data_IF_633090481585
#
_entry.id   IF_633090481585
#
_cell.length_a   1.000
_cell.length_b   1.000
_cell.length_c   1.000
_cell.angle_alpha   90.00
_cell.angle_beta   90.00
_cell.angle_gamma   90.00
#
_symmetry.space_group_name_H-M   'P 1'
#
loop_
_entity.id
_entity.type
_entity.pdbx_description
1 polymer ?
#
# COMPACT_ATOMS: atom_id res chain seq x y z
N UNK A 1 -74.04 32.92 19.14
CA UNK A 1 -74.42 32.23 20.16
C UNK A 1 -72.74 32.20 20.70
N UNK A 2 -71.85 32.75 21.26
CA UNK A 2 -70.42 32.47 21.93
C UNK A 2 -69.06 31.74 21.26
N UNK A 3 -68.60 32.77 20.75
CA UNK A 3 -67.32 32.09 21.11
C UNK A 3 -66.46 32.35 22.23
N UNK A 4 -65.70 31.27 22.53
CA UNK A 4 -64.60 31.19 23.26
C UNK A 4 -62.98 31.33 23.43
N UNK A 5 -62.25 32.51 23.52
CA UNK A 5 -61.21 32.58 23.06
C UNK A 5 -60.47 32.24 23.98
N UNK A 6 -59.04 31.97 23.94
CA UNK A 6 -58.17 31.26 24.79
C UNK A 6 -56.37 31.13 24.28
N UNK A 7 -56.19 32.22 24.41
CA UNK A 7 -54.81 32.07 24.45
C UNK A 7 -54.04 31.72 25.26
N UNK A 8 -53.61 29.97 25.33
CA UNK A 8 -52.92 29.54 26.83
C UNK A 8 -51.92 28.61 26.26
N UNK A 9 -51.27 28.37 24.74
CA UNK A 9 -50.29 27.46 24.93
C UNK A 9 -49.07 27.35 24.27
N UNK A 10 -48.55 29.46 24.33
CA UNK A 10 -48.20 29.43 23.48
C UNK A 10 -46.35 30.51 24.61
N UNK A 11 -46.74 29.94 26.08
CA UNK A 11 -45.57 30.17 26.86
C UNK A 11 -44.77 28.82 27.61
N UNK A 12 -44.46 28.17 27.07
CA UNK A 12 -43.73 26.89 27.32
C UNK A 12 -42.61 26.69 26.23
N UNK A 13 -42.09 28.38 25.94
CA UNK A 13 -41.03 28.57 25.24
C UNK A 13 -39.56 28.87 26.52
N UNK A 14 -38.42 28.33 26.39
CA UNK A 14 -37.54 29.01 27.00
C UNK A 14 -36.69 28.56 28.07
N UNK A 15 -36.87 27.31 28.31
CA UNK A 15 -36.52 26.34 29.78
C UNK A 15 -35.24 25.56 29.13
N UNK A 16 -35.68 25.20 28.43
CA UNK A 16 -34.78 23.52 28.19
C UNK A 16 -33.18 23.98 27.14
N UNK A 17 -33.40 25.42 26.65
CA UNK A 17 -32.08 25.59 25.95
C UNK A 17 -31.06 26.51 26.29
N UNK A 18 -31.16 26.46 27.82
CA UNK A 18 -30.05 27.41 28.81
C UNK A 18 -29.15 26.61 30.05
N UNK A 19 -29.43 24.77 29.75
CA UNK A 19 -28.17 24.46 30.86
C UNK A 19 -27.54 23.74 29.80
N UNK A 20 -26.90 23.69 28.87
CA UNK A 20 -25.76 23.34 28.04
C UNK A 20 -25.03 23.58 27.69
N UNK A 21 -25.16 25.17 27.72
CA UNK A 21 -23.89 25.95 27.53
C UNK A 21 -22.84 26.82 28.58
N UNK A 22 -22.73 26.23 29.66
CA UNK A 22 -21.87 26.56 30.20
C UNK A 22 -21.19 25.15 31.11
N UNK A 23 -20.25 24.51 30.27
CA UNK A 23 -18.70 24.10 30.75
C UNK A 23 -18.02 24.58 29.69
N UNK A 24 -17.62 25.86 29.76
CA UNK A 24 -16.11 26.26 29.08
C UNK A 24 -15.76 27.61 29.95
N UNK A 25 -14.61 27.82 30.11
CA UNK A 25 -13.64 28.55 30.98
C UNK A 25 -13.76 28.65 33.12
N UNK A 26 -12.79 27.34 33.04
CA UNK A 26 -11.79 27.73 34.23
C UNK A 26 -11.44 26.52 34.08
N UNK A 27 -9.78 26.53 33.74
CA UNK A 27 -8.82 25.63 33.41
C UNK A 27 -7.51 25.67 33.15
N UNK A 28 -7.12 26.88 32.89
CA UNK A 28 -5.97 27.33 32.83
C UNK A 28 -4.90 27.33 33.66
N UNK A 29 -3.58 26.88 33.54
CA UNK A 29 -2.52 26.20 34.54
C UNK A 29 -2.11 24.88 34.75
N UNK A 30 -2.67 24.33 34.46
CA UNK A 30 -1.78 22.64 34.21
C UNK A 30 -1.04 22.32 32.57
N UNK A 31 0.33 22.13 32.14
CA UNK A 31 0.18 21.82 30.77
C UNK A 31 -0.42 20.56 30.12
N UNK A 32 -0.99 21.22 28.96
CA UNK A 32 -1.47 20.23 28.10
C UNK A 32 -0.62 20.01 26.64
N UNK A 33 -0.57 18.59 27.71
CA UNK A 33 0.06 17.54 26.18
C UNK A 33 -0.86 17.56 25.44
N UNK A 34 -0.97 17.70 24.62
CA UNK A 34 -1.88 17.55 23.22
C UNK A 34 -1.67 16.02 23.16
N UNK A 35 -2.63 15.11 23.61
CA UNK A 35 -3.20 13.97 23.21
C UNK A 35 -3.98 14.25 22.20
N UNK A 36 -3.02 13.80 20.72
CA UNK A 36 -3.70 13.66 19.23
C UNK A 36 -4.12 11.75 19.65
N UNK A 37 -5.13 11.43 20.57
CA UNK A 37 -5.45 10.48 20.20
C UNK A 37 -5.79 9.72 19.11
N UNK A 38 -4.85 8.82 18.61
CA UNK A 38 -4.86 8.57 16.94
C UNK A 38 -5.94 7.50 17.29
N UNK A 39 -6.92 7.59 16.92
CA UNK A 39 -8.25 6.64 16.69
C UNK A 39 -7.70 5.33 16.10
N UNK A 40 -7.41 4.45 16.73
CA UNK A 40 -6.39 3.45 16.54
C UNK A 40 -7.83 2.22 16.17
N UNK A 41 -7.69 1.65 15.00
CA UNK A 41 -9.03 0.77 14.20
C UNK A 41 -9.04 -0.10 15.36
N UNK A 42 -7.72 -0.55 15.90
CA UNK A 42 -8.28 -1.52 17.39
C UNK A 42 -8.80 -1.02 18.60
N UNK A 43 -9.19 -0.09 18.23
CA UNK A 43 -9.93 0.68 19.53
C UNK A 43 -11.34 0.38 19.28
N UNK A 44 -11.50 0.86 18.17
CA UNK A 44 -13.24 0.66 17.41
C UNK A 44 -13.32 -0.95 17.58
N UNK A 45 -12.64 -1.83 17.01
CA UNK A 45 -12.99 -3.08 16.59
C UNK A 45 -13.02 -3.87 18.53
N UNK A 46 -12.45 -3.41 19.47
CA UNK A 46 -12.56 -3.77 20.33
C UNK A 46 -13.94 -3.59 21.10
N UNK A 47 -13.91 -2.21 21.47
CA UNK A 47 -15.06 -1.65 22.15
C UNK A 47 -16.48 -1.48 21.41
N UNK A 48 -16.68 -2.05 19.71
CA UNK A 48 -17.95 -2.18 19.39
C UNK A 48 -18.64 -3.66 19.01
N UNK A 49 -18.02 -4.66 18.88
CA UNK A 49 -18.78 -5.83 18.52
C UNK A 49 -17.52 -6.80 18.78
N UNK A 50 -18.16 -8.09 19.82
CA UNK A 50 -17.73 -9.02 20.48
C UNK A 50 -16.83 -9.62 19.34
N UNK A 51 -15.37 -9.62 20.33
CA UNK A 51 -14.63 -10.74 19.85
C UNK A 51 -13.73 -11.33 18.54
N UNK A 52 -14.43 -10.59 17.73
CA UNK A 52 -13.74 -11.16 15.89
C UNK A 52 -13.57 -9.66 15.53
N UNK A 53 -12.67 -9.62 14.49
CA UNK A 53 -12.58 -8.36 13.36
C UNK A 53 -13.88 -8.26 12.50
N UNK A 54 -13.75 -7.64 11.41
CA UNK A 54 -14.98 -7.42 10.69
C UNK A 54 -15.63 -8.43 10.15
N UNK A 55 -16.63 -8.76 9.61
CA UNK A 55 -17.67 -10.03 9.09
C UNK A 55 -16.88 -9.65 7.89
N UNK A 56 -17.02 -10.31 6.62
CA UNK A 56 -17.53 -10.56 4.93
C UNK A 56 -17.75 -9.44 4.54
N UNK A 57 -19.29 -8.99 4.52
CA UNK A 57 -19.79 -7.92 4.57
C UNK A 57 -19.26 -6.37 4.74
N UNK A 58 -19.58 -6.47 5.94
CA UNK A 58 -18.26 -5.27 6.76
C UNK A 58 -16.97 -4.69 5.84
N UNK A 59 -16.39 -5.96 6.05
CA UNK A 59 -15.07 -5.71 5.22
C UNK A 59 -15.32 -5.08 3.63
N UNK A 60 -16.07 -5.97 2.76
CA UNK A 60 -16.41 -4.83 1.64
C UNK A 60 -17.02 -3.81 1.94
N UNK A 61 -17.85 -3.34 2.59
CA UNK A 61 -18.69 -2.15 2.76
C UNK A 61 -17.89 -1.19 3.18
N UNK A 62 -16.63 -1.25 3.93
CA UNK A 62 -15.60 -0.65 4.64
C UNK A 62 -14.71 -0.15 3.25
N UNK A 63 -14.31 -1.35 2.34
CA UNK A 63 -13.56 -0.95 0.82
C UNK A 63 -14.52 -0.11 -0.50
N UNK A 64 -15.39 -0.33 -0.08
CA UNK A 64 -16.15 0.81 -1.28
C UNK A 64 -17.14 1.77 -0.22
N UNK A 65 -16.84 2.27 0.37
CA UNK A 65 -17.20 3.58 1.54
C UNK A 65 -17.44 4.97 0.36
N UNK A 66 -18.18 5.39 0.29
CA UNK A 66 -18.08 6.28 -0.75
C UNK A 66 -17.50 7.65 -0.08
N UNK A 67 -17.32 7.74 1.16
CA UNK A 67 -16.90 9.35 1.62
C UNK A 67 -15.66 9.48 2.51
N UNK A 68 -15.10 8.34 2.99
CA UNK A 68 -14.08 7.85 4.02
C UNK A 68 -12.94 6.83 3.45
N UNK A 69 -11.95 7.85 3.05
CA UNK A 69 -10.30 7.28 2.14
C UNK A 69 -10.10 6.48 3.09
N UNK A 70 -10.03 6.70 4.78
CA UNK A 70 -9.43 5.72 5.73
C UNK A 70 -10.32 4.75 5.84
N UNK A 71 -10.99 4.20 5.75
CA UNK A 71 -12.36 2.99 5.56
C UNK A 71 -11.87 2.64 4.32
N UNK A 72 -12.38 3.29 3.24
CA UNK A 72 -11.91 2.49 1.95
C UNK A 72 -10.26 1.35 1.88
N UNK A 73 -8.71 2.28 2.46
CA UNK A 73 -8.00 2.13 2.20
C UNK A 73 -7.81 0.65 3.24
N UNK A 74 -8.24 0.88 4.80
CA UNK A 74 -8.83 -0.17 5.81
C UNK A 74 -9.49 -1.70 4.94
N UNK A 75 -10.51 -1.30 4.43
CA UNK A 75 -11.49 -2.07 3.99
C UNK A 75 -10.63 -2.87 2.79
N UNK A 76 -9.88 -2.10 1.67
CA UNK A 76 -9.15 -2.88 0.38
C UNK A 76 -8.12 -4.05 1.31
N UNK A 77 -7.54 -3.47 2.21
CA UNK A 77 -6.14 -4.20 2.98
C UNK A 77 -6.94 -5.31 3.70
N UNK A 78 -8.21 -5.30 4.51
CA UNK A 78 -8.76 -6.33 4.66
C UNK A 78 -9.48 -7.92 3.87
N UNK A 79 -9.77 -6.91 2.84
CA UNK A 79 -10.63 -7.91 1.92
C UNK A 79 -9.41 -8.39 1.08
N UNK A 80 -8.36 -7.72 0.59
CA UNK A 80 -7.38 -8.50 -0.43
C UNK A 80 -6.75 -9.51 0.90
N UNK A 81 -6.53 -9.49 1.88
CA UNK A 81 -6.26 -10.33 3.30
C UNK A 81 -6.64 -11.83 2.40
N UNK A 82 -7.85 -11.63 2.75
CA UNK A 82 -8.77 -13.01 2.28
C UNK A 82 -8.64 -13.61 0.91
N UNK A 83 -8.42 -15.06 0.83
CA UNK A 83 -8.29 -15.10 -0.85
C UNK A 83 -9.86 -15.27 -1.65
N UNK A 84 -10.95 -14.91 -1.35
CA UNK A 84 -11.92 -14.95 -1.89
C UNK A 84 -12.39 -13.06 -2.42
N UNK A 85 -11.42 -12.21 -1.60
CA UNK A 85 -11.28 -10.65 -1.58
C UNK A 85 -10.47 -10.49 -3.07
N UNK A 86 -9.85 -11.71 -3.32
CA UNK A 86 -8.46 -11.56 -4.38
C UNK A 86 -9.33 -12.11 -5.92
N UNK A 87 -10.43 -12.31 -6.06
CA UNK A 87 -11.40 -12.74 -6.96
C UNK A 87 -12.65 -11.60 -7.55
N UNK A 88 -13.39 -11.69 -8.43
CA UNK A 88 -14.58 -11.09 -9.27
C UNK A 88 -15.61 -11.10 -7.78
N UNK A 89 -16.13 -9.93 -7.49
CA UNK A 89 -16.67 -8.86 -7.96
C UNK A 89 -15.38 -7.48 -7.52
N UNK A 90 -14.41 -8.19 -6.63
CA UNK A 90 -14.26 -7.17 -5.66
C UNK A 90 -12.47 -6.76 -6.56
N UNK A 91 -11.82 -7.38 -7.64
CA UNK A 91 -10.80 -6.91 -8.29
C UNK A 91 -11.02 -6.03 -9.15
N UNK A 92 -12.46 -5.85 -9.72
CA UNK A 92 -13.07 -4.87 -10.52
C UNK A 92 -13.03 -3.99 -9.77
N UNK A 93 -13.55 -4.12 -8.75
CA UNK A 93 -13.54 -2.47 -7.58
C UNK A 93 -12.51 -2.21 -7.36
N UNK A 94 -11.30 -2.44 -7.12
CA UNK A 94 -9.89 -2.65 -6.71
C UNK A 94 -9.52 -1.40 -8.04
N UNK A 95 -9.43 -2.30 -9.59
CA UNK A 95 -9.35 -2.00 -10.75
C UNK A 95 -10.20 -0.06 -10.83
N UNK A 96 -11.35 -0.06 -10.49
CA UNK A 96 -12.08 1.37 -10.46
C UNK A 96 -11.15 2.12 -9.42
N UNK A 97 -11.04 1.79 -8.16
CA UNK A 97 -10.35 2.92 -7.29
C UNK A 97 -9.12 3.14 -7.46
N UNK A 98 -8.14 1.99 -7.97
CA UNK A 98 -6.58 2.84 -8.62
C UNK A 98 -7.10 3.68 -9.64
N UNK A 99 -7.70 3.80 -10.33
CA UNK A 99 -7.81 4.56 -11.21
C UNK A 99 -8.74 5.66 -11.15
N UNK A 100 -9.67 5.83 -9.91
CA UNK A 100 -10.37 7.02 -10.13
C UNK A 100 -10.26 7.38 -8.39
N UNK A 101 -9.64 6.98 -7.38
CA UNK A 101 -10.01 7.37 -6.12
C UNK A 101 -9.16 8.43 -6.29
N UNK A 102 -9.97 10.10 -5.31
CA UNK A 102 -8.99 11.12 -5.24
C UNK A 102 -7.95 11.02 -4.43
N UNK A 103 -8.28 10.01 -3.52
CA UNK A 103 -6.94 9.66 -2.48
C UNK A 103 -5.75 8.86 -2.80
N UNK A 104 -4.51 9.47 -3.10
CA UNK A 104 -3.28 8.38 -3.21
C UNK A 104 -3.31 7.05 -2.26
N UNK A 105 -3.46 6.78 -1.38
CA UNK A 105 -3.24 5.97 -0.64
C UNK A 105 -4.33 5.00 -0.87
N UNK A 106 -5.32 5.31 -1.21
CA UNK A 106 -6.49 4.39 -1.85
C UNK A 106 -6.15 3.56 -3.15
N UNK A 107 -5.41 4.86 -3.91
CA UNK A 107 -5.17 3.78 -5.33
C UNK A 107 -4.18 3.05 -4.81
N UNK A 108 -2.94 3.76 -4.18
CA UNK A 108 -2.18 2.67 -3.66
C UNK A 108 -2.14 1.62 -3.03
N UNK A 109 -3.51 1.03 -2.45
CA UNK A 109 -3.92 0.06 -1.75
C UNK A 109 -4.41 -0.99 -2.68
N UNK A 110 -5.38 -0.16 -3.54
CA UNK A 110 -5.91 -0.77 -4.89
C UNK A 110 -5.04 -1.63 -5.24
N UNK A 111 -4.14 -0.69 -6.20
CA UNK A 111 -2.98 -1.25 -7.13
C UNK A 111 -2.30 -2.72 -6.21
N UNK A 112 -1.86 -2.64 -4.97
CA UNK A 112 -1.10 -3.62 -4.00
C UNK A 112 -2.10 -5.01 -3.86
N UNK A 113 -3.30 -4.78 -3.98
CA UNK A 113 -4.38 -5.91 -4.22
C UNK A 113 -4.86 -6.34 -5.11
N UNK A 114 -4.72 -5.52 -6.54
CA UNK A 114 -4.44 -6.10 -7.61
C UNK A 114 -3.53 -7.15 -7.79
N UNK A 115 -1.89 -5.93 -7.92
CA UNK A 115 -0.70 -7.27 -7.94
C UNK A 115 -0.94 -8.48 -7.11
N UNK A 116 -1.68 -8.31 -5.82
CA UNK A 116 -1.67 -9.60 -4.84
C UNK A 116 -2.59 -10.56 -5.86
N UNK A 117 -3.44 -10.46 -6.58
CA UNK A 117 -4.47 -11.55 -7.13
C UNK A 117 -3.65 -11.93 -8.01
N UNK A 118 -2.76 -11.13 -8.55
CA UNK A 118 -1.49 -11.95 -9.90
C UNK A 118 -2.39 -12.73 -11.23
N UNK A 119 -3.77 -11.36 -10.83
CA UNK A 119 -4.39 -11.54 -12.56
C UNK A 119 -3.55 -10.63 -13.68
N UNK A 120 -3.71 -11.71 -14.85
CA UNK A 120 -3.12 -11.12 -15.93
C UNK A 120 -3.92 -10.09 -16.67
N UNK A 121 -5.61 -9.71 -16.40
CA UNK A 121 -6.37 -8.84 -16.96
C UNK A 121 -6.43 -7.60 -16.33
N UNK A 122 -5.63 -7.30 -15.73
CA UNK A 122 -5.50 -5.73 -14.48
C UNK A 122 -4.12 -5.08 -15.20
N UNK A 123 -3.16 -6.40 -15.60
CA UNK A 123 -1.85 -5.77 -15.98
C UNK A 123 -1.31 -4.60 -16.58
N UNK A 124 -2.94 -4.16 -17.83
CA UNK A 124 -3.29 -2.48 -18.06
C UNK A 124 -3.55 -1.53 -17.42
N UNK A 125 -4.74 -2.08 -15.95
CA UNK A 125 -4.71 -0.88 -15.00
C UNK A 125 -3.49 -0.83 -14.31
N UNK A 126 -2.14 -1.65 -13.55
CA UNK A 126 -0.61 -1.42 -13.09
C UNK A 126 -0.20 -0.84 -14.11
N UNK A 127 -0.13 -0.95 -15.32
CA UNK A 127 0.59 -0.19 -16.62
C UNK A 127 -0.10 0.89 -16.39
N UNK A 128 -0.82 1.61 -16.05
CA UNK A 128 -1.52 2.90 -16.07
C UNK A 128 -0.97 3.59 -14.40
N UNK A 129 -1.31 2.80 -13.87
CA UNK A 129 -0.44 3.52 -12.50
C UNK A 129 0.75 3.22 -12.43
N UNK A 130 1.69 3.09 -13.20
CA UNK A 130 2.78 3.50 -12.85
C UNK A 130 3.31 5.24 -13.67
N UNK A 131 2.50 5.65 -14.02
CA UNK A 131 1.89 7.21 -14.22
C UNK A 131 1.65 7.97 -13.55
N UNK A 132 1.12 7.72 -12.55
CA UNK A 132 0.13 8.55 -11.07
C UNK A 132 1.36 9.33 -10.43
N UNK A 133 0.66 10.52 -10.42
CA UNK A 133 1.48 11.57 -9.92
C UNK A 133 1.64 11.63 -8.23
N UNK A 134 1.30 10.23 -7.72
CA UNK A 134 2.07 10.00 -6.30
C UNK A 134 2.81 8.94 -6.95
N UNK A 135 4.45 9.41 -6.06
CA UNK A 135 5.29 8.29 -6.05
C UNK A 135 4.85 7.01 -5.93
N UNK A 136 4.21 6.90 -4.35
CA UNK A 136 3.87 5.51 -3.96
C UNK A 136 3.26 4.75 -4.56
N UNK A 137 2.20 5.21 -5.48
CA UNK A 137 1.40 4.61 -6.46
C UNK A 137 1.77 4.15 -7.52
N UNK A 138 3.04 4.50 -8.18
CA UNK A 138 3.80 4.42 -9.24
C UNK A 138 4.82 3.39 -8.44
N UNK A 139 5.30 3.77 -7.58
CA UNK A 139 6.19 2.19 -6.55
C UNK A 139 5.30 1.19 -6.39
N UNK A 140 4.12 0.80 -6.18
CA UNK A 140 3.59 -0.13 -5.78
C UNK A 140 3.06 -1.18 -7.33
N UNK A 141 2.91 0.55 -8.17
CA UNK A 141 2.14 -0.38 -9.46
C UNK A 141 3.53 -0.96 -10.05
N UNK A 142 4.77 -0.88 -10.20
CA UNK A 142 6.32 -1.65 -10.90
C UNK A 142 6.23 -2.63 -9.75
N UNK A 143 6.24 -2.95 -7.84
CA UNK A 143 5.96 -4.13 -7.38
C UNK A 143 4.95 -5.15 -8.41
N UNK A 144 3.74 -4.19 -8.33
CA UNK A 144 2.80 -5.33 -8.88
C UNK A 144 3.04 -5.79 -9.96
N UNK A 145 3.54 -5.41 -10.98
CA UNK A 145 4.04 -5.61 -12.11
C UNK A 145 5.73 -6.44 -12.09
N UNK A 146 6.03 -7.03 -10.46
CA UNK A 146 6.61 -8.11 -10.77
C UNK A 146 5.82 -9.20 -10.08
N UNK A 147 4.29 -8.51 -9.29
CA UNK A 147 3.93 -10.07 -9.46
C UNK A 147 3.27 -10.34 -9.91
N UNK A 148 2.51 -9.53 -11.27
CA UNK A 148 1.82 -9.83 -12.27
C UNK A 148 2.88 -9.77 -13.52
N UNK A 149 3.88 -10.86 -13.92
CA UNK A 149 5.03 -10.68 -15.40
C UNK A 149 4.30 -10.35 -17.14
N UNK A 150 4.61 -9.76 -17.64
CA UNK A 150 4.09 -9.78 -18.84
C UNK A 150 4.55 -9.12 -19.78
N UNK A 151 4.69 -9.55 -20.72
CA UNK A 151 6.16 -8.80 -22.21
C UNK A 151 5.21 -7.10 -22.53
N UNK A 152 4.09 -6.95 -22.12
CA UNK A 152 3.51 -5.18 -21.87
C UNK A 152 3.88 -4.39 -21.25
N UNK A 153 4.43 -4.99 -19.93
CA UNK A 153 5.25 -4.35 -18.77
C UNK A 153 6.29 -3.86 -18.98
N UNK A 154 7.02 -4.16 -20.07
CA UNK A 154 8.77 -4.46 -20.52
C UNK A 154 9.27 -2.45 -20.63
N UNK A 155 8.13 -2.00 -21.35
CA UNK A 155 8.74 -0.99 -21.75
C UNK A 155 8.46 0.19 -21.00
N UNK A 156 7.20 0.12 -20.10
CA UNK A 156 6.70 1.07 -19.07
C UNK A 156 7.98 1.08 -17.87
N UNK A 157 8.24 -0.09 -17.73
CA UNK A 157 8.82 -0.21 -16.45
C UNK A 157 10.59 0.24 -16.97
N UNK A 158 11.14 0.20 -18.05
CA UNK A 158 11.75 0.68 -18.62
C UNK A 158 12.45 2.16 -18.77
N UNK A 159 11.31 2.69 -19.16
CA UNK A 159 10.98 4.15 -18.82
C UNK A 159 10.86 4.89 -17.18
N UNK A 160 10.03 3.82 -16.71
CA UNK A 160 9.45 4.48 -15.06
C UNK A 160 11.16 4.35 -14.31
N UNK A 161 11.77 2.96 -15.18
CA UNK A 161 13.20 2.85 -14.43
C UNK A 161 14.34 3.82 -14.37
N UNK A 162 13.77 4.22 -15.59
CA UNK A 162 15.43 5.35 -16.23
C UNK A 162 15.02 6.76 -15.61
N UNK A 163 13.87 7.34 -15.90
CA UNK A 163 13.51 8.43 -16.15
C UNK A 163 12.67 9.18 -14.65
N UNK A 164 12.10 8.22 -13.91
CA UNK A 164 11.04 9.03 -12.48
C UNK A 164 12.51 9.20 -11.59
N UNK A 165 12.03 10.59 -11.08
CA UNK A 165 12.25 11.34 -9.87
C UNK A 165 12.52 10.65 -8.73
N UNK A 166 12.01 9.99 -8.42
CA UNK A 166 11.96 9.08 -7.49
C UNK A 166 13.05 7.60 -7.45
N UNK A 167 13.73 7.51 -6.13
CA UNK A 167 14.85 6.47 -6.74
C UNK A 167 14.29 5.35 -5.97
N UNK A 168 13.30 5.39 -5.29
CA UNK A 168 12.61 4.25 -4.67
C UNK A 168 11.87 3.42 -5.75
N UNK A 169 10.96 4.37 -6.89
CA UNK A 169 10.58 3.88 -7.77
C UNK A 169 11.44 3.11 -8.58
N UNK A 170 12.14 4.14 -9.01
CA UNK A 170 13.05 3.57 -10.58
C UNK A 170 13.98 2.24 -9.45
N UNK A 171 14.40 2.15 -8.25
CA UNK A 171 14.51 0.72 -7.59
C UNK A 171 13.56 -0.57 -7.88
N UNK A 172 12.38 -0.16 -7.63
CA UNK A 172 11.21 -1.50 -7.99
C UNK A 172 11.01 -1.37 -9.29
N UNK A 173 10.86 -0.38 -10.26
CA UNK A 173 11.39 -0.73 -11.63
C UNK A 173 12.47 -2.06 -12.33
N UNK A 174 13.67 -1.65 -11.63
CA UNK A 174 14.85 -2.45 -11.86
C UNK A 174 14.63 -3.83 -11.55
N UNK A 175 13.74 -3.73 -10.01
CA UNK A 175 13.77 -5.55 -9.46
C UNK A 175 12.44 -6.31 -10.31
N UNK A 176 11.42 -5.33 -10.92
CA UNK A 176 10.63 -5.92 -11.67
C UNK A 176 11.13 -6.54 -13.15
N UNK A 177 12.30 -5.24 -13.50
CA UNK A 177 12.98 -5.68 -15.03
C UNK A 177 13.27 -7.25 -14.90
N UNK A 178 14.59 -7.63 -13.50
CA UNK A 178 15.28 -8.75 -13.47
C UNK A 178 14.03 -9.85 -14.55
N UNK A 179 12.63 -9.67 -14.31
CA UNK A 179 11.81 -11.02 -15.01
C UNK A 179 12.36 -11.23 -16.25
N UNK A 180 12.49 -10.34 -16.96
CA UNK A 180 12.42 -10.32 -18.27
C UNK A 180 14.15 -10.11 -19.10
N UNK A 181 14.43 -11.66 -19.11
CA UNK A 181 16.12 -11.90 -20.10
C UNK A 181 15.91 -11.50 -21.60
N UNK A 182 15.05 -10.25 -21.98
CA UNK A 182 15.34 -9.72 -23.02
C UNK A 182 15.96 -8.53 -22.87
N UNK A 183 16.69 -8.11 -24.49
CA UNK A 183 17.77 -7.45 -24.88
C UNK A 183 17.43 -5.74 -24.23
N UNK A 184 16.46 -5.39 -24.43
CA UNK A 184 15.69 -3.82 -23.76
C UNK A 184 16.01 -3.50 -22.24
N UNK A 185 15.74 -4.61 -21.85
CA UNK A 185 15.44 -4.94 -20.06
C UNK A 185 16.74 -5.25 -19.43
N UNK A 186 17.28 -5.60 -19.94
CA UNK A 186 18.99 -6.12 -19.69
C UNK A 186 19.68 -4.55 -19.71
N UNK A 187 19.59 -4.28 -21.10
CA UNK A 187 20.12 -2.63 -21.11
C UNK A 187 19.75 -1.61 -20.39
N UNK A 188 18.62 -1.66 -19.73
CA UNK A 188 18.35 -0.78 -18.61
C UNK A 188 18.68 -0.99 -17.61
N UNK A 189 18.35 -1.97 -16.99
CA UNK A 189 19.30 -2.72 -15.80
C UNK A 189 21.02 -2.48 -16.15
N UNK A 190 21.36 -2.67 -16.68
CA UNK A 190 23.16 -1.77 -17.08
C UNK A 190 23.16 -0.32 -17.26
N UNK A 191 22.46 0.16 -17.49
CA UNK A 191 22.14 1.83 -17.50
C UNK A 191 21.85 2.13 -16.49
N UNK A 192 21.25 0.94 -15.24
CA UNK A 192 20.94 2.00 -13.45
C UNK A 192 22.18 1.22 -12.87
N UNK A 193 23.21 1.20 -13.29
CA UNK A 193 24.67 0.57 -12.82
C UNK A 193 25.22 1.96 -12.78
N UNK A 194 24.83 3.19 -12.96
CA UNK A 194 25.34 4.39 -13.32
C UNK A 194 24.49 5.64 -12.07
N UNK A 195 23.29 5.16 -12.22
CA UNK A 195 22.09 5.74 -11.49
C UNK A 195 23.08 6.73 -9.87
N UNK A 196 22.54 7.66 -9.50
CA UNK A 196 22.62 8.54 -8.49
C UNK A 196 23.03 8.01 -7.19
N UNK A 197 21.54 7.35 -7.56
CA UNK A 197 21.24 6.57 -5.59
C UNK A 197 21.98 4.93 -5.77
N UNK A 198 22.32 5.14 -4.82
CA UNK A 198 23.16 4.21 -4.33
C UNK A 198 22.41 2.39 -4.40
N UNK A 199 21.09 2.98 -3.79
CA UNK A 199 19.91 1.75 -3.73
C UNK A 199 19.59 1.12 -4.92
N UNK A 200 19.67 2.38 -6.07
CA UNK A 200 18.89 1.81 -7.57
C UNK A 200 20.65 0.89 -7.90
N UNK A 201 21.27 1.58 -8.04
CA UNK A 201 22.48 0.75 -8.32
C UNK A 201 23.22 -0.96 -7.74
N UNK A 202 22.79 -0.29 -6.86
CA UNK A 202 22.89 -2.29 -5.77
C UNK A 202 21.59 -2.98 -6.32
N UNK A 203 20.35 -2.48 -6.68
CA UNK A 203 19.07 -3.17 -6.99
C UNK A 203 19.21 -3.51 -8.32
N UNK A 204 20.41 -2.82 -9.52
CA UNK A 204 20.24 -3.23 -10.45
C UNK A 204 21.01 -3.99 -11.13
N UNK A 205 22.37 -4.03 -10.23
CA UNK A 205 23.51 -5.15 -10.19
C UNK A 205 22.81 -6.50 -9.60
N UNK A 206 22.11 -6.80 -8.46
CA UNK A 206 21.06 -7.56 -8.06
C UNK A 206 20.73 -8.84 -9.17
N UNK A 207 18.93 -7.56 -9.96
CA UNK A 207 18.70 -7.63 -11.15
C UNK A 207 19.25 -8.27 -12.33
N UNK A 208 20.36 -7.20 -12.79
CA UNK A 208 21.44 -8.36 -13.51
C UNK A 208 21.82 -9.47 -13.39
N UNK A 209 22.17 -10.10 -11.98
CA UNK A 209 22.65 -11.23 -11.25
C UNK A 209 21.85 -12.32 -11.27
N UNK A 210 20.44 -11.73 -11.01
CA UNK A 210 19.10 -13.04 -11.49
C UNK A 210 18.33 -12.92 -12.58
N UNK A 211 18.77 -12.00 -13.68
CA UNK A 211 18.42 -11.92 -15.29
C UNK A 211 19.19 -13.67 -15.81
N UNK A 212 20.39 -12.93 -15.45
CA UNK A 212 21.37 -13.62 -15.95
C UNK A 212 22.19 -14.97 -15.58
N UNK A 213 22.31 -15.11 -14.50
CA UNK A 213 22.77 -16.07 -13.66
C UNK A 213 24.51 -15.39 -13.66
N UNK A 214 25.04 -14.52 -13.98
CA UNK A 214 26.15 -14.22 -13.69
C UNK A 214 26.26 -13.12 -12.32
N UNK A 215 27.63 -13.19 -12.15
CA UNK A 215 28.18 -11.83 -10.83
C UNK A 215 29.09 -11.39 -12.09
N UNK A 216 29.06 -9.82 -12.76
CA UNK A 216 29.69 -9.14 -13.52
C UNK A 216 30.83 -7.88 -12.30
N UNK A 217 30.36 -7.75 -11.50
CA UNK A 217 30.62 -6.71 -11.11
C UNK A 217 29.96 -5.50 -11.37
N UNK A 218 30.00 -4.55 -10.35
CA UNK A 218 29.26 -3.18 -11.18
C UNK A 218 29.85 -2.22 -12.29
N UNK A 219 30.59 -2.74 -12.77
CA UNK A 219 31.12 -1.90 -14.23
C UNK A 219 30.17 -2.33 -15.32
N UNK A 220 29.20 -1.13 -15.57
CA UNK A 220 28.16 -1.55 -17.06
C UNK A 220 29.10 -1.93 -18.19
N UNK A 221 30.37 -1.90 -18.28
CA UNK A 221 31.44 -2.13 -19.69
C UNK A 221 31.13 -3.76 -19.55
N UNK A 222 31.45 -4.14 -18.34
CA UNK A 222 31.57 -5.36 -18.49
C UNK A 222 30.44 -6.03 -18.97
N UNK A 223 28.59 -5.82 -18.48
CA UNK A 223 27.77 -6.30 -18.56
C UNK A 223 27.03 -5.88 -20.16
N UNK A 224 27.83 -4.72 -20.52
CA UNK A 224 27.38 -4.38 -22.16
C UNK A 224 27.80 -5.61 -23.38
N UNK A 225 28.98 -6.61 -22.95
CA UNK A 225 29.51 -7.55 -23.78
C UNK A 225 29.47 -8.74 -23.65
N UNK A 226 27.66 -8.83 -22.55
CA UNK A 226 26.90 -9.96 -22.56
C UNK A 226 25.76 -9.47 -23.84
N UNK A 227 25.45 -8.61 -24.11
CA UNK A 227 24.60 -8.35 -25.50
C UNK A 227 24.84 -8.43 -26.45
N UNK A 228 26.26 -8.67 -26.54
CA UNK A 228 26.84 -9.98 -28.18
C UNK A 228 26.46 -11.10 -28.09
N UNK A 229 25.92 -11.46 -27.18
CA UNK A 229 25.77 -13.17 -27.04
C UNK A 229 24.32 -13.41 -26.64
N UNK A 230 23.63 -14.23 -26.22
CA UNK A 230 22.31 -14.89 -26.51
C UNK A 230 21.95 -15.03 -24.77
N UNK A 231 20.84 -14.07 -24.60
CA UNK A 231 20.60 -13.50 -23.26
C UNK A 231 19.59 -15.01 -22.60
N UNK A 232 20.51 -15.67 -21.85
CA UNK A 232 19.67 -17.32 -21.40
C UNK A 232 19.48 -16.78 -20.01
N UNK A 233 17.90 -17.33 -19.41
CA UNK A 233 17.53 -17.42 -18.13
C UNK A 233 18.09 -18.58 -17.22
N UNK A 234 18.78 -17.96 -16.07
CA UNK A 234 18.67 -19.63 -15.49
C UNK A 234 17.31 -20.07 -14.93
N UNK A 235 17.46 -21.66 -15.01
CA UNK A 235 16.38 -22.07 -14.67
C UNK A 235 15.72 -22.63 -12.99
N UNK A 236 16.82 -21.78 -12.32
CA UNK A 236 15.79 -21.81 -11.09
C UNK A 236 15.60 -20.41 -10.77
N UNK A 237 14.20 -20.23 -10.01
CA UNK A 237 13.78 -19.07 -9.69
C UNK A 237 13.71 -19.57 -7.46
N UNK A 238 14.05 -18.32 -7.60
CA UNK A 238 13.66 -17.91 -6.23
C UNK A 238 12.75 -17.00 -6.42
N UNK A 239 11.63 -18.16 -5.97
CA UNK A 239 10.02 -17.90 -6.30
C UNK A 239 9.61 -17.19 -4.70
N UNK A 240 9.66 -15.79 -4.94
CA UNK A 240 9.59 -14.86 -3.79
C UNK A 240 8.06 -15.31 -3.73
N UNK A 241 7.20 -15.55 -2.34
CA UNK A 241 5.99 -15.73 -2.38
C UNK A 241 5.43 -14.49 -1.99
N UNK A 242 4.67 -13.85 -1.65
CA UNK A 242 4.10 -12.67 -1.50
C UNK A 242 3.97 -12.12 0.26
N UNK A 243 4.61 -13.28 0.98
CA UNK A 243 4.77 -13.06 2.52
C UNK A 243 6.29 -12.09 2.77
N UNK A 244 7.04 -12.38 1.40
CA UNK A 244 8.76 -12.41 1.04
C UNK A 244 8.62 -10.23 1.55
N UNK A 245 7.49 -10.09 1.11
CA UNK A 245 7.38 -8.57 1.15
C UNK A 245 6.51 -8.25 2.11
N UNK A 246 6.38 -9.11 2.89
CA UNK A 246 5.54 -8.52 4.01
C UNK A 246 6.49 -8.10 5.64
N UNK A 247 7.73 -8.57 4.82
CA UNK A 247 9.44 -7.62 6.06
C UNK A 247 9.35 -6.37 5.54
N UNK A 248 9.14 -6.01 4.19
CA UNK A 248 9.29 -4.91 2.96
C UNK A 248 8.01 -3.69 4.20
N UNK A 249 6.83 -4.48 4.53
CA UNK A 249 5.88 -3.83 4.97
C UNK A 249 4.98 -3.43 6.01
N UNK A 250 5.74 -4.31 7.06
CA UNK A 250 5.07 -3.88 8.70
C UNK A 250 6.19 -4.73 9.67
N UNK A 251 7.18 -4.24 10.01
CA UNK A 251 6.76 -4.14 11.37
C UNK A 251 7.86 -2.81 11.70
N UNK A 252 7.37 -2.14 12.53
CA UNK A 252 7.77 -1.71 13.80
C UNK A 252 7.29 -2.32 14.74
N UNK A 253 8.72 -3.03 14.81
CA UNK A 253 9.08 -4.02 16.22
C UNK A 253 8.08 -3.23 17.56
N UNK A 254 6.90 -4.06 17.97
CA UNK A 254 6.54 -3.54 19.46
C UNK A 254 7.47 -4.39 19.62
N UNK A 255 8.56 -3.59 20.40
CA UNK A 255 8.73 -4.36 21.28
C UNK A 255 8.25 -4.72 22.50
N UNK A 256 7.78 -6.01 22.46
CA UNK A 256 7.28 -6.75 23.74
C UNK A 256 7.87 -6.13 24.77
N UNK A 257 7.52 -5.35 26.07
CA UNK A 257 7.68 -5.31 27.39
C UNK A 257 8.52 -6.75 27.83
N UNK A 258 9.96 -6.52 27.88
CA UNK A 258 10.66 -7.97 28.06
C UNK A 258 9.72 -8.45 29.37
N UNK A 259 9.26 -9.82 29.31
CA UNK A 259 9.20 -10.73 30.37
C UNK A 259 10.71 -10.92 30.99
N UNK A 260 10.23 -10.63 32.33
CA UNK A 260 11.06 -10.75 33.23
C UNK A 260 11.94 -12.22 33.38
N UNK A 261 12.68 -12.18 33.11
CA UNK A 261 13.38 -13.79 33.32
C UNK A 261 13.31 -14.28 34.52
N UNK A 262 12.31 -15.24 34.69
CA UNK A 262 11.80 -16.61 35.46
C UNK A 262 13.61 -16.66 36.12
N UNK A 263 13.81 -16.31 36.87
CA UNK A 263 15.21 -17.22 37.75
C UNK A 263 14.92 -18.56 38.01
N UNK A 264 15.94 -19.52 37.05
CA UNK A 264 15.78 -20.90 37.90
C UNK A 264 15.59 -20.57 39.38
N UNK A 265 14.62 -21.23 40.24
CA UNK A 265 14.53 -21.76 41.75
C UNK A 265 15.99 -22.67 41.76
N UNK A 266 16.95 -22.08 42.49
CA UNK A 266 17.96 -23.16 43.74
C UNK A 266 17.54 -23.45 44.09
N UNK A 267 17.40 -25.00 44.44
CA UNK A 267 17.25 -26.00 45.61
C UNK A 267 17.66 -27.22 45.01
#
# INVERSE_FOLDING_TARGET
MNRISGTAVRHTLLSAVSALLCVSVAGLLVGCKSEQKSFSLDSLIKKGLGGGGPNPQQMVAMAFDPDDADRRRTGIKLLSSEKWGLDEPYTKGYSALAKTDVDPLVRSAAVRALGKSGKQEYQGTLIEALKDPSPMVRWDAAVALDLVPGPAAVEPLRRQGGDDTSADVRTACAKALRRYTTRPAVQTLIRLLDDSSYQVRHQARKSLEEATGRDLGPEPSAWMSLLDGPLTRPAERVEYAWWDWMHVYGETVVEEPSTPASQPAQR
#
